data_IF_490019441986
#
_entry.id   IF_490019441986
#
_cell.length_a   1.000
_cell.length_b   1.000
_cell.length_c   1.000
_cell.angle_alpha   90.00
_cell.angle_beta   90.00
_cell.angle_gamma   90.00
#
_symmetry.space_group_name_H-M   'P 1'
#
loop_
_entity.id
_entity.type
_entity.pdbx_description
1 polymer ?
#
# COMPACT_ATOMS: atom_id res chain seq x y z
N UNK A 1 0.94 1.96 3.74
CA UNK A 1 0.54 1.11 3.10
C UNK A 1 1.24 0.19 2.47
N UNK A 2 0.98 -1.10 2.18
CA UNK A 2 1.73 -2.29 0.80
C UNK A 2 0.11 -3.17 0.23
N UNK A 3 0.78 -4.26 -0.18
CA UNK A 3 0.37 -5.32 -0.85
C UNK A 3 -0.96 -4.73 -1.47
N UNK A 4 -0.92 -3.78 -2.20
CA UNK A 4 -2.60 -3.06 -3.08
C UNK A 4 -2.34 -4.14 -4.43
N UNK A 5 -0.93 -4.02 -4.83
CA UNK A 5 -1.36 -5.63 -5.62
C UNK A 5 -1.43 -7.22 -4.67
N UNK A 6 -1.92 -8.05 -4.72
CA UNK A 6 -2.14 -9.01 -4.38
C UNK A 6 -0.78 -9.85 -3.92
N UNK A 7 -0.48 -10.24 -5.10
CA UNK A 7 1.03 -10.82 -4.92
C UNK A 7 2.88 -9.93 -5.08
N UNK A 8 2.31 -8.85 -4.54
CA UNK A 8 3.55 -8.21 -4.24
C UNK A 8 3.47 -8.23 -2.35
N UNK A 9 3.75 -9.55 -2.22
CA UNK A 9 3.62 -9.61 -1.04
C UNK A 9 4.65 -9.32 0.61
N UNK A 10 5.71 -8.71 -0.27
CA UNK A 10 7.06 -8.81 1.14
C UNK A 10 6.04 -7.52 1.73
N UNK A 11 6.28 -6.08 1.25
CA UNK A 11 5.47 -5.13 2.23
C UNK A 11 4.47 -5.17 2.98
N UNK A 12 3.88 -6.04 3.00
CA UNK A 12 2.39 -7.09 3.61
C UNK A 12 3.34 -7.34 5.10
N UNK A 13 3.94 -8.43 4.78
CA UNK A 13 4.97 -9.01 5.99
C UNK A 13 6.09 -7.72 6.50
N UNK A 14 6.89 -6.88 5.69
CA UNK A 14 7.47 -5.79 5.95
C UNK A 14 6.71 -4.63 7.08
N UNK A 15 5.21 -4.74 6.97
CA UNK A 15 4.76 -4.16 7.42
C UNK A 15 4.50 -4.85 9.21
N UNK A 16 3.95 -6.25 8.88
CA UNK A 16 3.57 -6.42 10.18
C UNK A 16 4.93 -6.48 11.38
N UNK A 17 5.66 -6.81 10.66
CA UNK A 17 7.06 -7.10 11.36
C UNK A 17 7.53 -5.26 11.86
N UNK A 18 7.27 -4.52 11.41
CA UNK A 18 7.15 -3.10 12.05
C UNK A 18 6.35 -2.79 12.75
N UNK A 19 5.29 -3.21 12.82
CA UNK A 19 4.13 -2.87 13.97
C UNK A 19 4.47 -3.82 15.26
N UNK A 20 5.03 -5.65 15.00
CA UNK A 20 5.72 -5.37 15.96
C UNK A 20 6.84 -5.33 16.41
N UNK A 21 8.03 -4.63 15.58
CA UNK A 21 8.63 -4.01 16.08
C UNK A 21 8.43 -2.62 16.97
N UNK A 22 7.80 -1.78 16.72
CA UNK A 22 7.21 -0.50 17.32
C UNK A 22 6.77 -0.33 18.86
N UNK A 23 5.37 -2.08 18.79
CA UNK A 23 5.06 -2.53 19.93
C UNK A 23 6.13 -2.50 20.83
N UNK A 24 6.73 -3.49 20.48
CA UNK A 24 7.66 -4.14 21.66
C UNK A 24 8.78 -3.85 22.24
N UNK A 25 9.72 -2.50 21.62
CA UNK A 25 10.69 -1.60 21.37
C UNK A 25 10.10 -0.31 22.22
N UNK A 26 8.54 -0.19 21.94
CA UNK A 26 8.31 1.21 22.24
C UNK A 26 8.40 1.56 24.39
N UNK A 27 8.97 2.18 25.12
CA UNK A 27 9.37 2.56 26.36
C UNK A 27 10.65 1.26 26.70
N UNK A 28 11.10 0.70 25.50
CA UNK A 28 12.70 0.02 26.09
C UNK A 28 13.58 0.62 25.01
N UNK A 29 13.61 1.01 23.46
CA UNK A 29 14.06 1.66 22.80
C UNK A 29 14.21 3.00 22.72
N UNK A 30 15.05 3.85 22.92
CA UNK A 30 14.79 5.63 22.98
C UNK A 30 14.08 6.09 21.57
N UNK A 31 15.31 5.40 20.49
CA UNK A 31 14.40 6.04 19.17
C UNK A 31 13.36 5.57 18.71
N UNK A 32 12.87 4.53 18.96
CA UNK A 32 11.60 4.02 18.54
C UNK A 32 10.32 4.48 19.47
N UNK A 33 10.81 5.05 20.95
CA UNK A 33 9.59 5.89 21.50
C UNK A 33 9.89 7.00 21.34
N UNK A 34 10.81 7.86 20.68
CA UNK A 34 11.00 9.02 20.54
C UNK A 34 9.80 9.45 19.29
N UNK A 35 10.14 8.15 18.08
CA UNK A 35 9.55 7.99 17.01
C UNK A 35 7.85 8.28 17.25
N UNK A 36 7.69 7.27 18.32
CA UNK A 36 5.84 6.70 18.18
C UNK A 36 5.56 8.09 19.22
N UNK A 37 6.31 8.74 20.03
CA UNK A 37 5.89 9.87 20.83
C UNK A 37 5.46 11.19 20.04
N UNK A 38 6.66 11.39 19.13
CA UNK A 38 6.54 12.27 17.93
C UNK A 38 5.76 12.46 16.70
N UNK A 39 5.02 10.97 16.65
CA UNK A 39 4.37 10.95 15.01
C UNK A 39 3.26 9.97 15.45
N UNK A 40 2.38 10.24 14.54
CA UNK A 40 0.66 9.50 14.20
C UNK A 40 1.25 8.90 13.15
N UNK A 41 1.49 7.41 13.49
CA UNK A 41 1.88 6.25 12.50
C UNK A 41 0.80 5.51 12.23
N UNK A 42 0.34 5.47 11.20
CA UNK A 42 -0.62 4.98 10.17
C UNK A 42 -0.45 3.67 9.61
N UNK A 43 -0.52 2.08 9.96
CA UNK A 43 0.00 0.98 9.04
C UNK A 43 -0.91 0.17 8.53
N UNK A 44 -0.89 0.19 7.21
CA UNK A 44 -2.08 -0.82 6.64
C UNK A 44 -1.37 -1.87 6.05
N UNK A 45 -1.35 -3.06 6.56
CA UNK A 45 -0.54 -3.99 5.67
C UNK A 45 -0.62 -4.23 4.76
N UNK A 46 -2.21 -4.66 4.53
CA UNK A 46 -2.47 -4.96 2.85
C UNK A 46 -3.45 -4.57 2.16
N UNK A 47 -3.65 -3.72 1.13
CA UNK A 47 -4.81 -2.51 0.43
C UNK A 47 -5.88 -4.07 0.12
N UNK A 48 -5.44 -4.83 -0.54
CA UNK A 48 -5.85 -5.98 -1.27
C UNK A 48 -5.73 -7.50 -1.17
N UNK A 49 -6.13 -7.84 0.46
CA UNK A 49 -6.26 -8.54 0.62
C UNK A 49 -6.95 -9.88 -0.22
N UNK A 50 -8.32 -9.97 -0.92
CA UNK A 50 -8.84 -10.49 -1.75
C UNK A 50 -7.59 -11.40 -3.12
N UNK A 51 -6.73 -10.12 -3.72
CA UNK A 51 -6.02 -10.80 -4.58
C UNK A 51 -4.70 -11.45 -3.53
N UNK A 52 -4.52 -10.96 -2.69
CA UNK A 52 -3.43 -11.89 -1.56
C UNK A 52 -3.87 -13.01 -1.73
N UNK A 53 -5.02 -13.58 -1.02
CA UNK A 53 -5.68 -14.81 -0.86
C UNK A 53 -6.20 -15.78 -2.20
N UNK A 54 -6.34 -15.09 -3.33
CA UNK A 54 -7.06 -15.34 -4.55
C UNK A 54 -5.16 -16.33 -5.19
N UNK A 55 -4.03 -16.28 -4.50
CA UNK A 55 -2.78 -17.10 -5.18
C UNK A 55 -2.58 -17.78 -4.43
N UNK A 56 -3.23 -19.17 -5.37
CA UNK A 56 -2.82 -20.95 -5.28
C UNK A 56 -1.48 -21.53 -4.96
N UNK A 57 -0.56 -20.57 -5.90
CA UNK A 57 0.44 -20.60 -6.51
C UNK A 57 1.65 -19.97 -6.82
N UNK A 58 2.57 -19.22 -5.54
CA UNK A 58 3.37 -18.06 -5.57
C UNK A 58 4.40 -18.29 -6.64
N UNK A 59 4.57 -17.20 -7.21
CA UNK A 59 5.64 -16.43 -8.57
C UNK A 59 6.12 -15.14 -8.02
N UNK A 60 7.41 -15.41 -8.95
CA UNK A 60 8.25 -14.26 -8.43
C UNK A 60 7.94 -13.17 -9.53
N UNK A 61 7.00 -13.53 -10.88
CA UNK A 61 6.97 -12.55 -11.69
C UNK A 61 5.19 -12.28 -12.39
N UNK A 62 4.58 -13.29 -11.69
CA UNK A 62 3.18 -12.68 -12.30
C UNK A 62 2.36 -13.87 -11.97
N UNK A 63 1.07 -13.19 -10.56
CA UNK A 63 -0.10 -14.47 -10.31
C UNK A 63 -1.27 -13.94 -11.15
N UNK A 64 -2.28 -14.34 -10.52
CA UNK A 64 -3.94 -13.80 -10.71
C UNK A 64 -4.41 -13.05 -9.46
N UNK A 65 -2.92 -13.05 -8.56
CA UNK A 65 -3.52 -11.81 -7.21
C UNK A 65 -3.15 -10.85 -7.39
N UNK A 66 -2.83 -10.11 -8.52
CA UNK A 66 -2.08 -8.64 -8.57
C UNK A 66 -3.63 -7.98 -8.53
N UNK A 67 -4.58 -8.34 -9.63
CA UNK A 67 -5.58 -7.04 -9.60
C UNK A 67 -6.30 -7.49 -8.28
N UNK A 68 -7.77 -6.64 -7.91
CA UNK A 68 -8.87 -7.11 -6.76
C UNK A 68 -10.01 -7.90 -7.59
N UNK A 69 -10.59 -7.93 -6.69
CA UNK A 69 -11.59 -9.08 -6.89
C UNK A 69 -12.24 -9.02 -8.35
N UNK A 70 -12.67 -8.04 -8.48
CA UNK A 70 -13.47 -7.53 -9.94
C UNK A 70 -12.31 -7.77 -11.18
N UNK A 71 -10.77 -8.28 -10.98
CA UNK A 71 -10.06 -7.87 -11.94
C UNK A 71 -9.49 -6.39 -12.28
N UNK A 72 -9.63 -5.17 -11.50
CA UNK A 72 -8.97 -4.26 -11.52
C UNK A 72 -7.46 -4.21 -11.13
N UNK A 73 -7.05 -3.38 -11.52
CA UNK A 73 -5.62 -2.83 -10.79
C UNK A 73 -5.88 -1.42 -10.29
N UNK A 74 -5.49 -1.79 -8.52
CA UNK A 74 -5.89 -0.65 -7.72
C UNK A 74 -4.86 0.88 -8.28
N UNK A 75 -3.49 0.50 -8.38
CA UNK A 75 -2.93 1.44 -8.67
C UNK A 75 -2.68 1.93 -10.12
N UNK A 76 -3.93 1.65 -10.98
CA UNK A 76 -4.62 2.53 -11.59
C UNK A 76 -5.86 2.90 -11.63
N UNK A 77 -6.65 2.83 -10.48
CA UNK A 77 -7.95 3.05 -10.62
C UNK A 77 -8.08 4.11 -9.89
N UNK A 78 -6.93 4.62 -9.13
CA UNK A 78 -7.38 6.25 -8.70
C UNK A 78 -7.86 7.19 -9.67
N UNK A 79 -8.01 8.83 -9.64
CA UNK A 79 -8.11 9.80 -10.27
C UNK A 79 -6.79 10.11 -10.69
N UNK A 80 -6.46 10.40 -12.42
CA UNK A 80 -5.84 10.75 -13.16
C UNK A 80 -5.61 12.46 -13.10
N UNK A 81 -4.47 12.82 -13.29
CA UNK A 81 -4.06 14.56 -13.06
C UNK A 81 -4.07 15.17 -14.63
N UNK A 82 -3.65 13.98 -15.76
CA UNK A 82 -3.21 13.89 -17.01
C UNK A 82 -4.37 13.69 -17.91
N UNK A 83 -4.71 12.15 -17.25
CA UNK A 83 -5.70 12.08 -18.53
C UNK A 83 -6.95 11.63 -17.67
N UNK A 84 -8.39 11.33 -18.46
CA UNK A 84 -9.95 11.71 -18.31
C UNK A 84 -9.63 9.68 -17.89
N UNK A 85 -9.77 9.33 -16.52
CA UNK A 85 -9.72 7.88 -16.38
C UNK A 85 -10.90 7.18 -16.22
N UNK A 86 -11.70 6.73 -16.79
CA UNK A 86 -13.41 6.45 -16.64
C UNK A 86 -13.74 5.21 -16.26
N UNK A 87 -12.83 4.49 -15.16
CA UNK A 87 -12.94 3.10 -14.79
C UNK A 87 -13.84 2.99 -13.51
N UNK A 88 -14.64 2.04 -13.12
CA UNK A 88 -15.74 2.13 -12.19
C UNK A 88 -14.79 2.22 -10.82
N UNK A 89 -14.85 2.45 -9.83
CA UNK A 89 -14.08 2.82 -8.50
C UNK A 89 -14.26 1.51 -7.63
N UNK A 90 -13.05 1.12 -7.48
CA UNK A 90 -13.27 -0.25 -6.73
C UNK A 90 -13.52 0.23 -5.45
N UNK A 91 -14.28 -0.67 -4.38
CA UNK A 91 -14.36 -1.03 -2.63
C UNK A 91 -12.78 -0.29 -2.03
N UNK A 92 -11.67 -0.85 -2.74
CA UNK A 92 -10.75 -0.52 -2.02
C UNK A 92 -10.08 0.91 -2.49
N UNK A 93 -10.22 1.25 -3.87
CA UNK A 93 -10.12 2.87 -3.83
C UNK A 93 -10.84 3.91 -3.21
N UNK A 94 -11.87 3.33 -3.12
CA UNK A 94 -13.27 4.69 -2.59
C UNK A 94 -12.72 4.47 -0.73
N UNK A 95 -12.29 3.31 0.06
CA UNK A 95 -12.10 3.25 1.11
C UNK A 95 -10.61 4.22 1.46
N UNK A 96 -9.25 3.93 0.62
CA UNK A 96 -8.56 4.72 0.76
C UNK A 96 -8.45 5.87 0.24
N UNK A 97 -9.53 6.19 -0.85
CA UNK A 97 -9.84 8.03 -0.87
C UNK A 97 -10.73 8.63 0.29
N UNK A 98 -11.28 8.20 1.29
CA UNK A 98 -11.99 8.59 1.68
C UNK A 98 -11.08 8.56 3.07
N UNK A 99 -10.17 7.59 3.24
CA UNK A 99 -9.26 7.50 4.77
C UNK A 99 -8.11 8.93 4.21
N UNK A 100 -7.66 8.73 3.38
CA UNK A 100 -7.21 10.17 2.92
C UNK A 100 -7.93 11.30 2.88
N UNK A 101 -9.36 11.34 2.98
CA UNK A 101 -9.89 13.00 3.72
C UNK A 101 -9.69 13.17 5.23
N UNK A 102 -9.64 11.77 5.73
CA UNK A 102 -10.23 11.73 7.54
C UNK A 102 -9.07 12.42 8.35
N UNK A 103 -7.88 12.14 7.42
CA UNK A 103 -6.55 12.86 8.42
C UNK A 103 -5.69 13.68 7.29
N UNK A 104 -5.03 14.74 8.12
CA UNK A 104 -3.94 15.53 7.31
C UNK A 104 -2.91 15.13 7.33
N UNK A 105 -2.50 13.72 6.31
CA UNK A 105 -1.42 12.92 5.98
C UNK A 105 -0.34 13.72 5.87
N UNK A 106 0.84 13.84 6.23
CA UNK A 106 2.22 14.71 5.81
C UNK A 106 3.07 14.13 4.74
N UNK A 107 3.47 12.73 5.20
CA UNK A 107 4.06 12.05 4.29
C UNK A 107 3.42 10.62 4.39
N UNK A 108 3.93 10.01 2.93
CA UNK A 108 3.21 8.36 2.84
C UNK A 108 3.78 7.24 2.17
N UNK A 109 4.11 6.22 2.20
CA UNK A 109 4.03 5.49 1.35
C UNK A 109 3.79 3.85 1.33
N UNK A 110 3.78 4.06 -0.27
CA UNK A 110 3.03 2.40 -0.70
C UNK A 110 3.63 1.72 -1.05
N UNK A 111 4.43 0.16 -0.42
CA UNK A 111 5.03 -0.86 -0.58
C UNK A 111 4.95 -1.84 -1.87
N UNK A 112 5.60 -2.10 -2.95
CA UNK A 112 5.44 -2.67 -3.55
C UNK A 112 6.78 -3.55 -4.35
N UNK A 113 6.19 -4.50 -4.74
CA UNK A 113 7.27 -5.96 -5.52
C UNK A 113 7.47 -5.58 -6.96
N UNK A 114 8.55 -6.78 -7.39
CA UNK A 114 8.81 -6.91 -8.83
C UNK A 114 10.19 -6.12 -9.35
N UNK A 115 10.69 -4.88 -8.31
CA UNK A 115 11.46 -4.55 -8.69
C UNK A 115 12.40 -3.93 -7.18
N UNK A 116 13.81 -3.84 -7.28
CA UNK A 116 14.60 -2.76 -6.02
C UNK A 116 14.57 -1.33 -6.53
N UNK A 117 13.55 -0.32 -6.30
CA UNK A 117 14.22 1.25 -6.28
C UNK A 117 12.77 1.74 -5.81
N UNK A 118 13.32 3.37 -5.43
CA UNK A 118 12.88 3.93 -4.51
C UNK A 118 11.99 5.01 -5.73
N UNK A 119 10.72 4.78 -6.56
CA UNK A 119 10.06 5.54 -7.51
C UNK A 119 9.08 6.88 -6.38
N UNK A 120 9.29 8.21 -7.32
CA UNK A 120 8.28 9.01 -6.54
C UNK A 120 7.88 9.97 -7.66
N UNK A 121 6.97 10.88 -7.48
CA UNK A 121 6.09 11.34 -8.29
C UNK A 121 6.68 12.59 -9.42
N UNK A 122 6.47 12.56 -10.59
CA UNK A 122 5.17 12.16 -11.10
C UNK A 122 4.97 10.59 -12.09
N UNK A 123 4.13 9.84 -11.58
CA UNK A 123 3.95 8.41 -12.21
C UNK A 123 3.45 8.34 -13.55
N UNK A 124 3.05 9.59 -14.24
CA UNK A 124 2.44 10.20 -15.49
C UNK A 124 2.78 11.42 -15.87
N UNK A 125 2.71 11.45 -16.83
CA UNK A 125 2.54 13.16 -17.54
C UNK A 125 1.91 13.16 -18.66
N UNK A 126 1.62 14.63 -19.75
CA UNK A 126 1.48 15.23 -20.81
C UNK A 126 2.96 15.00 -21.50
N UNK A 127 2.30 13.90 -22.75
CA UNK A 127 3.19 14.20 -23.77
C UNK A 127 4.04 15.45 -23.99
#
# INVERSE_FOLDING_TARGET
MANMHGDETVGRELLLHLIDYLVTRHGKDLEVTSLINSTWIHIMPSMNPDGFEAVRKPDCYSSNGRENYNQYELNRNFLDAFEYHNVPRQPETLAVMKWLKSETFVLSANLHGGALVASYPFDNGVP
#
